data_IF_534589295146
#
_entry.id   IF_534589295146
#
_cell.length_a   1.000
_cell.length_b   1.000
_cell.length_c   1.000
_cell.angle_alpha   90.00
_cell.angle_beta   90.00
_cell.angle_gamma   90.00
#
_symmetry.space_group_name_H-M   'P 1'
#
loop_
_entity.id
_entity.type
_entity.pdbx_description
1 polymer ?
#
# COMPACT_ATOMS: atom_id res chain seq x y z
N UNK A 1 -15.09 22.10 23.67
CA UNK A 1 -14.58 20.99 23.26
C UNK A 1 -15.08 20.70 22.30
N UNK A 2 -14.41 20.98 20.90
CA UNK A 2 -14.87 20.46 19.34
C UNK A 2 -14.74 19.14 19.19
N UNK A 3 -15.90 18.77 19.18
CA UNK A 3 -16.54 17.11 18.30
C UNK A 3 -15.24 16.72 16.89
N UNK A 4 -14.17 16.33 16.94
CA UNK A 4 -13.89 15.89 15.80
C UNK A 4 -14.54 14.99 15.37
N UNK A 5 -14.83 16.00 13.70
CA UNK A 5 -16.01 15.08 13.18
C UNK A 5 -15.11 13.64 12.58
N UNK A 6 -16.16 12.55 12.77
CA UNK A 6 -15.30 10.96 12.17
C UNK A 6 -15.59 11.25 10.62
N UNK A 7 -16.12 12.04 9.84
CA UNK A 7 -16.02 12.20 8.54
C UNK A 7 -14.91 11.84 7.48
N UNK A 8 -13.74 11.95 7.97
CA UNK A 8 -12.07 11.47 6.95
C UNK A 8 -11.90 10.71 7.56
N UNK A 9 -12.25 9.21 7.49
CA UNK A 9 -11.64 8.07 7.23
C UNK A 9 -11.74 7.91 5.93
N UNK A 10 -10.29 7.79 5.72
CA UNK A 10 -9.89 7.88 3.81
C UNK A 10 -10.08 5.67 3.41
N UNK A 11 -11.85 5.80 3.22
CA UNK A 11 -12.44 4.76 3.24
C UNK A 11 -11.42 4.50 1.72
N UNK A 12 -10.13 3.36 1.49
CA UNK A 12 -10.12 2.83 0.71
C UNK A 12 -11.32 2.28 -0.85
N UNK A 13 -11.69 3.04 -1.06
CA UNK A 13 -12.93 3.08 -1.92
C UNK A 13 -12.41 2.29 -2.87
N UNK A 14 -13.21 0.89 -2.67
CA UNK A 14 -12.42 -0.37 -3.62
C UNK A 14 -13.06 -0.48 -5.39
N UNK A 15 -11.78 0.00 -6.03
CA UNK A 15 -12.55 -0.40 -7.10
C UNK A 15 -13.18 -1.70 -7.54
N UNK A 16 -14.60 -1.80 -7.65
CA UNK A 16 -15.14 -3.27 -7.81
C UNK A 16 -14.46 -4.08 -9.07
N UNK A 17 -13.57 -3.63 -10.05
CA UNK A 17 -12.93 -3.92 -11.00
C UNK A 17 -11.99 -4.89 -10.77
N UNK A 18 -11.35 -4.15 -9.49
CA UNK A 18 -9.77 -4.47 -9.28
C UNK A 18 -9.68 -6.44 -9.10
N UNK A 19 -9.26 -6.82 -9.58
CA UNK A 19 -8.55 -7.80 -9.37
C UNK A 19 -7.52 -7.85 -8.19
N UNK A 20 -7.51 -8.96 -7.68
CA UNK A 20 -5.96 -9.03 -6.06
C UNK A 20 -4.85 -9.13 -7.25
N UNK A 21 -4.27 -8.76 -7.22
CA UNK A 21 -2.36 -8.43 -7.62
C UNK A 21 -1.96 -9.38 -6.79
N UNK A 22 -0.78 -10.39 -7.39
CA UNK A 22 -0.05 -11.15 -6.67
C UNK A 22 1.15 -10.31 -6.08
N UNK A 23 1.33 -10.31 -4.74
CA UNK A 23 2.23 -9.84 -3.91
C UNK A 23 3.15 -10.79 -3.17
N UNK A 24 4.77 -10.60 -4.10
CA UNK A 24 5.47 -12.10 -3.14
C UNK A 24 6.03 -11.13 -2.39
N UNK A 25 6.38 -11.84 -0.85
CA UNK A 25 7.16 -11.45 0.39
C UNK A 25 8.34 -11.91 0.29
N UNK A 26 9.31 -11.39 0.81
CA UNK A 26 10.56 -12.01 1.20
C UNK A 26 10.09 -13.11 1.70
N UNK A 27 10.86 -14.64 0.90
CA UNK A 27 10.92 -15.76 1.02
C UNK A 27 10.33 -16.30 0.20
N UNK A 28 9.62 -15.69 -0.58
CA UNK A 28 8.81 -15.94 -2.13
C UNK A 28 7.69 -16.69 -1.69
N UNK A 29 7.01 -16.00 -0.84
CA UNK A 29 5.32 -16.32 -0.33
C UNK A 29 4.36 -15.38 -0.86
N UNK A 30 3.61 -16.13 -1.57
CA UNK A 30 2.73 -14.79 -2.77
C UNK A 30 1.68 -14.79 -1.97
N UNK A 31 1.20 -13.76 -1.90
CA UNK A 31 -0.33 -12.90 -1.10
C UNK A 31 -0.97 -11.71 -2.19
N UNK A 32 -2.50 -12.43 -2.15
CA UNK A 32 -3.08 -11.80 -3.24
C UNK A 32 -3.41 -9.83 -2.26
N UNK A 33 -3.31 -8.84 -2.99
CA UNK A 33 -3.62 -7.71 -2.22
C UNK A 33 -4.53 -6.89 -3.52
N UNK A 34 -5.55 -6.52 -2.74
CA UNK A 34 -7.15 -5.73 -3.13
C UNK A 34 -6.54 -4.43 -2.95
N UNK A 35 -6.68 -3.89 -4.84
CA UNK A 35 -6.80 -2.15 -5.20
C UNK A 35 -4.92 -2.07 -5.03
N UNK A 36 -4.02 -2.81 -5.70
CA UNK A 36 -2.38 -2.65 -5.27
C UNK A 36 -2.10 -1.51 -6.15
N UNK A 37 -2.30 -1.64 -7.53
CA UNK A 37 -2.57 -0.69 -8.42
C UNK A 37 -2.55 0.70 -7.50
N UNK A 38 -4.00 0.71 -7.12
CA UNK A 38 -4.44 2.18 -6.78
C UNK A 38 -3.48 2.48 -5.25
N UNK A 39 -3.38 1.97 -4.72
CA UNK A 39 -2.54 2.21 -3.64
C UNK A 39 -1.12 2.66 -4.23
N UNK A 40 -0.29 2.24 -5.08
CA UNK A 40 1.13 2.03 -5.40
C UNK A 40 1.24 3.64 -6.13
N UNK A 41 -0.31 3.99 -6.87
CA UNK A 41 -0.62 5.59 -7.64
C UNK A 41 -0.58 6.69 -6.72
N UNK A 42 -1.64 6.21 -5.35
CA UNK A 42 -1.77 7.10 -4.63
C UNK A 42 -0.90 7.67 -3.99
N UNK A 43 0.55 6.91 -3.31
CA UNK A 43 1.83 6.90 -2.93
C UNK A 43 2.42 7.64 -3.94
N UNK A 44 2.75 7.60 -5.01
CA UNK A 44 2.97 7.99 -6.15
C UNK A 44 2.83 9.73 -6.03
N UNK A 45 1.74 9.57 -6.15
CA UNK A 45 0.85 10.92 -6.41
C UNK A 45 1.12 12.05 -4.90
N UNK A 46 1.26 11.53 -4.01
CA UNK A 46 2.05 12.12 -2.89
C UNK A 46 3.34 12.79 -2.51
N UNK A 47 4.33 12.48 -3.86
CA UNK A 47 5.29 12.99 -4.04
C UNK A 47 6.67 12.66 -2.74
N UNK A 48 6.37 11.90 -1.67
CA UNK A 48 7.25 11.50 -1.00
C UNK A 48 8.36 11.15 -1.32
N UNK A 49 10.05 11.70 -1.22
CA UNK A 49 11.20 11.40 -1.61
C UNK A 49 11.75 10.54 -0.16
N UNK A 50 11.39 10.62 1.09
CA UNK A 50 12.03 10.18 1.55
C UNK A 50 11.60 8.18 1.54
N UNK A 51 12.39 7.45 1.81
CA UNK A 51 12.11 5.47 1.61
C UNK A 51 11.38 5.29 2.82
N UNK A 52 11.48 5.96 3.77
CA UNK A 52 11.15 5.15 5.08
C UNK A 52 9.19 5.93 4.73
N UNK A 53 9.38 6.84 4.02
CA UNK A 53 7.63 7.89 4.28
C UNK A 53 6.69 6.90 3.32
N UNK A 54 7.20 6.62 2.21
CA UNK A 54 6.90 6.04 0.89
C UNK A 54 6.83 4.87 1.73
N UNK A 55 7.33 3.71 2.22
CA UNK A 55 7.05 2.60 2.97
C UNK A 55 5.91 2.58 3.94
N UNK A 56 5.70 3.46 4.94
CA UNK A 56 5.25 3.79 5.69
C UNK A 56 3.81 3.90 5.28
N UNK A 57 3.80 4.92 4.03
CA UNK A 57 2.22 5.22 3.48
C UNK A 57 2.03 4.21 2.74
N UNK A 58 2.30 3.29 2.20
CA UNK A 58 2.42 2.22 1.37
C UNK A 58 1.34 1.05 2.32
N UNK A 59 2.07 0.31 3.62
CA UNK A 59 1.65 -0.24 4.17
C UNK A 59 0.19 0.19 4.97
N UNK A 60 0.53 2.08 5.25
CA UNK A 60 -0.84 1.71 5.45
C UNK A 60 -2.08 2.13 5.01
N UNK A 61 -2.16 2.25 3.85
CA UNK A 61 -2.49 2.44 2.75
C UNK A 61 -3.38 0.81 2.60
N UNK A 62 -2.12 -0.26 2.36
CA UNK A 62 -2.62 -1.29 1.80
C UNK A 62 -3.35 -2.27 3.05
N UNK A 63 -3.12 -1.59 4.47
CA UNK A 63 -3.37 -2.34 5.92
C UNK A 63 -5.31 -2.01 5.64
N UNK A 64 -5.59 -0.74 5.01
CA UNK A 64 -7.14 -0.32 5.10
C UNK A 64 -8.23 -1.02 4.29
N UNK A 65 -7.83 -1.92 3.06
CA UNK A 65 -8.31 -2.63 2.55
C UNK A 65 -8.13 -4.25 2.14
N UNK A 66 -6.33 -4.43 3.51
CA UNK A 66 -6.36 -5.93 3.89
C UNK A 66 -6.24 -6.01 4.77
N UNK A 67 -5.76 -7.42 5.27
CA UNK A 67 -5.66 -7.95 6.34
C UNK A 67 -3.94 -8.35 6.45
N UNK A 68 -3.25 -7.29 7.49
CA UNK A 68 -1.37 -7.40 6.86
C UNK A 68 -1.41 -7.82 8.99
N UNK A 69 -0.64 -8.84 8.92
CA UNK A 69 -0.73 -9.31 10.14
C UNK A 69 0.84 -8.48 10.78
N UNK A 70 0.74 -8.20 12.20
CA UNK A 70 1.77 -7.31 12.60
C UNK A 70 3.28 -7.97 12.53
N UNK A 71 2.73 -9.37 12.91
CA UNK A 71 4.32 -10.17 12.86
C UNK A 71 4.76 -9.45 11.32
N UNK A 72 4.23 -9.69 10.08
CA UNK A 72 4.68 -9.72 8.34
C UNK A 72 4.75 -7.89 8.39
N UNK A 73 4.31 -7.40 9.25
CA UNK A 73 4.57 -5.37 8.29
C UNK A 73 5.18 -5.09 7.64
N UNK A 74 6.77 -5.50 8.18
CA UNK A 74 8.30 -5.21 7.80
C UNK A 74 8.05 -5.78 6.42
N UNK A 75 7.56 -7.07 6.41
CA UNK A 75 7.67 -7.89 5.33
C UNK A 75 7.17 -7.65 3.70
N UNK A 76 5.54 -7.31 4.30
CA UNK A 76 4.46 -6.32 3.76
C UNK A 76 5.10 -5.17 3.20
N UNK A 77 5.73 -3.52 3.71
CA UNK A 77 6.37 -2.77 3.57
C UNK A 77 7.32 -3.41 2.79
N UNK A 78 8.31 -4.11 2.58
CA UNK A 78 10.05 -4.14 1.50
C UNK A 78 8.91 -4.76 0.63
N UNK A 79 7.95 -5.57 0.50
CA UNK A 79 7.66 -6.11 -0.71
C UNK A 79 6.74 -5.41 -1.72
N UNK A 80 5.91 -4.23 -0.79
CA UNK A 80 4.84 -2.92 -1.67
C UNK A 80 6.12 -1.85 -2.22
N UNK A 81 6.82 -1.94 -1.56
CA UNK A 81 8.51 -0.89 -1.67
C UNK A 81 8.81 -1.59 -3.41
N UNK A 82 9.13 -3.08 -3.60
CA UNK A 82 9.49 -3.27 -4.33
C UNK A 82 8.66 -3.05 -5.61
N UNK A 83 7.66 -3.57 -5.75
CA UNK A 83 6.86 -2.71 -6.29
C UNK A 83 6.62 -1.74 -6.57
N UNK A 84 6.23 -0.71 -5.77
CA UNK A 84 6.57 0.87 -6.21
C UNK A 84 7.66 0.93 -6.82
N UNK A 85 8.92 0.77 -6.65
CA UNK A 85 9.93 0.90 -7.27
C UNK A 85 9.93 0.44 -8.94
N UNK A 86 9.47 -0.79 -9.56
CA UNK A 86 9.43 -1.35 -10.42
C UNK A 86 8.48 -0.65 -11.34
N UNK A 87 7.40 0.01 -10.52
CA UNK A 87 6.36 0.27 -11.46
C UNK A 87 6.54 2.32 -11.52
N UNK A 88 7.13 3.10 -10.75
CA UNK A 88 7.48 4.56 -10.71
C UNK A 88 9.14 4.89 -10.87
N UNK A 89 9.68 3.71 -9.84
CA UNK A 89 11.19 4.59 -10.02
C UNK A 89 12.32 4.35 -11.03
N UNK A 90 11.64 2.70 -11.45
CA UNK A 90 12.56 1.67 -12.17
C UNK A 90 11.85 2.97 -13.80
N UNK A 91 12.45 3.38 -14.47
CA UNK A 91 12.57 3.63 -15.56
C UNK A 91 13.09 2.49 -16.35
N UNK A 92 12.43 2.21 -17.60
CA UNK A 92 13.03 1.82 -18.45
C UNK A 92 14.22 2.13 -19.29
#
# INVERSE_FOLDING_TARGET
MTKISLEQVPTCAPDPRGTPKKLTLPGGFRVGIANMDSILREVAELKLTETSAIRAELLRKAALCNYIPSSAERDYSLALFEEYKRKFLECG
#
